data_IF_547617606371
#
_entry.id   IF_547617606371
#
_cell.length_a   1.000
_cell.length_b   1.000
_cell.length_c   1.000
_cell.angle_alpha   90.00
_cell.angle_beta   90.00
_cell.angle_gamma   90.00
#
_symmetry.space_group_name_H-M   'P 1'
#
loop_
_entity.id
_entity.type
_entity.pdbx_description
1 polymer ?
#
# COMPACT_ATOMS: atom_id res chain seq x y z
N UNK A 1 3.35 -4.62 26.07
CA UNK A 1 2.58 -3.31 26.26
C UNK A 1 2.16 -3.40 27.78
N UNK A 2 0.76 -3.61 27.30
CA UNK A 2 -0.10 -3.87 28.44
C UNK A 2 0.58 -4.68 30.39
N UNK A 3 1.17 -5.44 29.92
CA UNK A 3 2.10 -5.86 31.53
C UNK A 3 2.58 -4.63 32.33
N UNK A 4 3.48 -3.49 31.03
CA UNK A 4 4.32 -2.60 31.63
C UNK A 4 3.21 -1.52 32.19
N UNK A 5 2.00 -1.43 31.57
CA UNK A 5 1.19 -0.34 32.19
C UNK A 5 0.94 -0.62 33.16
N UNK A 6 0.23 -1.68 33.54
CA UNK A 6 -0.20 -2.56 34.97
C UNK A 6 0.37 -2.41 35.65
N UNK A 7 1.93 -2.82 35.29
CA UNK A 7 3.21 -2.97 36.71
C UNK A 7 2.84 -1.52 37.27
N UNK A 8 3.11 -0.53 36.58
CA UNK A 8 3.42 1.35 36.71
C UNK A 8 2.36 2.31 36.69
N UNK A 9 1.42 1.31 36.89
CA UNK A 9 -0.26 2.69 36.64
C UNK A 9 -0.10 3.77 37.29
N UNK A 10 0.62 3.91 38.25
CA UNK A 10 0.85 4.77 39.31
C UNK A 10 1.72 5.66 39.40
N UNK A 11 2.82 5.44 38.37
CA UNK A 11 3.97 6.21 38.01
C UNK A 11 3.52 6.84 36.59
N UNK A 12 2.60 6.38 35.82
CA UNK A 12 2.17 6.69 34.31
C UNK A 12 0.97 7.82 34.75
N UNK A 13 1.42 9.03 34.44
CA UNK A 13 0.89 10.50 34.09
C UNK A 13 -0.66 10.02 32.70
N UNK A 14 -0.54 8.99 31.65
CA UNK A 14 -1.52 8.97 30.69
C UNK A 14 -0.36 7.99 29.56
N UNK A 15 -1.56 7.55 29.10
CA UNK A 15 -1.17 6.60 27.70
C UNK A 15 -1.91 7.12 26.56
N UNK A 16 -1.02 7.63 25.73
CA UNK A 16 -1.24 8.04 24.40
C UNK A 16 -0.69 6.54 23.78
N UNK A 17 -2.07 6.26 23.10
CA UNK A 17 -2.37 5.41 22.01
C UNK A 17 -2.27 5.60 20.11
N UNK A 18 -1.63 5.54 20.21
CA UNK A 18 -1.49 6.16 18.29
C UNK A 18 -1.07 4.59 17.50
N UNK A 19 -2.00 4.84 16.42
CA UNK A 19 -2.10 3.63 14.96
C UNK A 19 -0.76 4.06 14.49
N UNK A 20 0.09 2.91 14.40
CA UNK A 20 1.41 2.91 13.55
C UNK A 20 0.79 2.45 12.32
N UNK A 21 0.64 3.84 11.55
CA UNK A 21 0.05 3.05 10.08
C UNK A 21 1.23 2.51 9.37
N UNK A 22 1.17 1.31 9.54
CA UNK A 22 1.75 0.45 8.25
C UNK A 22 1.30 0.95 7.24
N UNK A 23 2.09 1.37 6.28
CA UNK A 23 2.34 1.63 4.64
C UNK A 23 3.10 0.38 4.08
N UNK A 24 1.90 -0.39 3.52
CA UNK A 24 2.70 -1.74 2.76
C UNK A 24 2.95 -1.14 1.26
N UNK A 25 4.19 -0.45 0.98
CA UNK A 25 5.03 0.00 -0.08
C UNK A 25 5.25 -1.13 -1.04
N UNK A 26 4.80 -1.54 -1.60
CA UNK A 26 5.56 -2.40 -2.64
C UNK A 26 5.45 -2.12 -4.68
N UNK A 27 6.31 -2.97 -5.25
CA UNK A 27 6.36 -2.49 -6.56
C UNK A 27 5.65 -3.70 -6.79
N UNK A 28 4.91 -3.88 -8.11
CA UNK A 28 4.09 -5.00 -8.83
C UNK A 28 5.29 -5.35 -9.89
N UNK A 29 6.56 -6.59 -9.60
CA UNK A 29 7.21 -6.50 -10.36
C UNK A 29 6.60 -6.71 -11.92
N UNK A 30 6.02 -7.77 -12.06
CA UNK A 30 5.55 -8.21 -13.12
C UNK A 30 4.84 -7.25 -14.63
N UNK A 31 5.00 -6.04 -14.42
CA UNK A 31 4.44 -5.00 -14.81
C UNK A 31 5.37 -3.67 -14.45
N UNK A 32 6.45 -3.83 -13.67
CA UNK A 32 7.73 -2.54 -13.17
C UNK A 32 8.67 -2.20 -14.09
N UNK A 33 8.12 -3.09 -15.21
CA UNK A 33 9.25 -2.82 -16.89
C UNK A 33 8.83 -3.08 -18.11
N UNK A 34 8.85 -2.08 -19.25
CA UNK A 34 8.40 -1.73 -20.21
C UNK A 34 7.76 -3.66 -20.58
N UNK A 35 8.33 -4.41 -20.96
CA UNK A 35 7.83 -5.53 -21.48
C UNK A 35 6.56 -6.25 -20.91
N UNK A 36 6.90 -6.21 -19.26
CA UNK A 36 5.80 -6.72 -18.48
C UNK A 36 4.13 -6.21 -18.85
N UNK A 37 4.62 -4.68 -18.78
CA UNK A 37 3.49 -3.42 -19.05
C UNK A 37 3.01 -3.81 -20.05
N UNK A 38 3.46 -3.84 -21.04
CA UNK A 38 3.37 -4.31 -22.83
C UNK A 38 2.51 -5.62 -22.88
N UNK A 39 2.98 -6.91 -21.75
CA UNK A 39 2.11 -8.25 -21.74
C UNK A 39 0.86 -7.79 -21.35
N UNK A 40 0.77 -6.93 -19.95
CA UNK A 40 -0.42 -7.15 -19.35
C UNK A 40 -1.42 -5.70 -20.22
N UNK A 41 -1.26 -4.89 -21.00
CA UNK A 41 -2.09 -3.95 -21.66
C UNK A 41 -2.30 -4.60 -22.83
N UNK A 42 -1.91 -5.78 -23.42
CA UNK A 42 -2.30 -6.90 -24.51
C UNK A 42 -3.25 -7.74 -24.14
N UNK A 43 -2.78 -8.60 -23.15
CA UNK A 43 -3.59 -9.20 -21.93
C UNK A 43 -5.20 -8.47 -21.63
N UNK A 44 -5.30 -7.66 -21.32
CA UNK A 44 -6.37 -6.61 -21.30
C UNK A 44 -6.90 -6.21 -22.46
N UNK A 45 -6.46 -6.40 -23.60
CA UNK A 45 -6.86 -5.57 -24.96
C UNK A 45 -6.87 -3.95 -24.60
N UNK A 46 -5.79 -3.56 -24.03
CA UNK A 46 -6.17 -2.17 -23.90
C UNK A 46 -5.10 -1.26 -24.70
N UNK A 47 -5.55 -0.60 -25.75
CA UNK A 47 -4.66 0.43 -26.32
C UNK A 47 -3.79 1.32 -25.89
N UNK A 48 -2.34 1.71 -26.31
CA UNK A 48 -1.61 2.19 -26.15
C UNK A 48 -1.94 3.72 -25.49
N UNK A 49 -2.56 4.03 -26.76
CA UNK A 49 -3.13 5.56 -26.53
C UNK A 49 -4.63 5.76 -25.76
N UNK A 50 -4.99 4.39 -25.26
CA UNK A 50 -5.48 4.50 -23.78
C UNK A 50 -5.36 4.12 -22.66
N UNK A 51 -3.66 4.02 -22.33
CA UNK A 51 -3.17 4.10 -21.27
C UNK A 51 -3.32 4.44 -20.09
N UNK A 52 -3.04 5.87 -20.13
CA UNK A 52 -3.65 6.71 -18.83
C UNK A 52 -5.04 6.59 -18.38
N UNK A 53 -5.69 6.43 -19.33
CA UNK A 53 -7.13 5.76 -19.23
C UNK A 53 -7.58 5.12 -18.31
N UNK A 54 -6.80 4.05 -18.85
CA UNK A 54 -7.38 2.38 -18.71
C UNK A 54 -6.32 2.57 -16.74
N UNK A 55 -5.20 3.23 -16.82
CA UNK A 55 -4.46 3.00 -15.18
C UNK A 55 -5.20 3.31 -14.56
N UNK A 56 -5.79 4.93 -14.39
CA UNK A 56 -6.56 5.92 -13.62
C UNK A 56 -7.50 4.75 -13.10
N UNK A 57 -8.58 4.38 -14.14
CA UNK A 57 -9.26 3.74 -13.40
C UNK A 57 -9.56 2.45 -12.70
N UNK A 58 -8.40 1.54 -12.74
CA UNK A 58 -7.84 0.54 -12.23
C UNK A 58 -6.85 0.50 -10.88
N UNK A 59 -6.74 1.51 -10.64
CA UNK A 59 -5.83 1.88 -9.54
C UNK A 59 -6.46 3.35 -8.42
N UNK A 60 -8.13 2.91 -8.53
CA UNK A 60 -8.48 3.93 -7.54
C UNK A 60 -10.03 2.96 -6.73
#
# INVERSE_FOLDING_TARGET
>A
MEEFIAKHREEIAGVLSGFDRLIFQGTLRSISYPEGMMGYLWAKQVRLTEFGRHVLRVSE
#
